data_IF_175833261829
#
_entry.id   IF_175833261829
#
_cell.length_a   1.000
_cell.length_b   1.000
_cell.length_c   1.000
_cell.angle_alpha   90.00
_cell.angle_beta   90.00
_cell.angle_gamma   90.00
#
_symmetry.space_group_name_H-M   'P 1'
#
loop_
_entity.id
_entity.type
_entity.pdbx_description
1 polymer ?
#
# COMPACT_ATOMS: atom_id res chain seq x y z
N UNK A 1 -22.26 -2.42 31.92
CA UNK A 1 -21.10 -2.83 30.92
C UNK A 1 -20.73 -2.04 29.22
N UNK A 2 -19.85 -1.16 30.31
CA UNK A 2 -18.89 0.01 28.97
C UNK A 2 -18.90 -0.87 27.67
N UNK A 3 -19.09 -0.86 26.61
CA UNK A 3 -19.08 -1.44 25.40
C UNK A 3 -17.98 -0.59 24.42
N UNK A 4 -16.82 -0.50 24.99
CA UNK A 4 -15.82 0.56 23.92
C UNK A 4 -16.20 0.19 22.46
N UNK A 5 -16.10 0.93 21.67
CA UNK A 5 -16.62 0.66 20.22
C UNK A 5 -15.48 -0.07 19.35
N UNK A 6 -14.41 -0.84 19.39
CA UNK A 6 -13.49 -1.52 18.75
C UNK A 6 -14.25 -2.75 18.43
N UNK A 7 -13.91 -2.56 16.87
CA UNK A 7 -14.27 -3.75 15.87
C UNK A 7 -13.03 -4.08 15.23
N UNK A 8 -13.20 -4.92 14.54
CA UNK A 8 -12.19 -5.19 14.03
C UNK A 8 -11.25 -4.90 13.02
N UNK A 9 -9.75 -4.47 12.87
CA UNK A 9 -9.23 -3.62 11.64
C UNK A 9 -9.91 -4.79 10.29
N UNK A 10 -10.31 -4.43 9.34
CA UNK A 10 -10.69 -4.73 8.10
C UNK A 10 -9.48 -4.08 7.03
N UNK A 11 -8.55 -5.30 6.17
CA UNK A 11 -7.37 -4.87 5.26
C UNK A 11 -7.94 -5.29 4.00
N UNK A 12 -8.63 -4.99 3.58
CA UNK A 12 -9.22 -5.75 1.70
C UNK A 12 -8.38 -4.66 0.69
N UNK A 13 -7.80 -3.76 1.10
CA UNK A 13 -6.49 -3.54 0.07
C UNK A 13 -4.82 -3.56 0.40
N UNK A 14 -4.29 -4.01 -0.46
CA UNK A 14 -2.71 -4.20 -0.63
C UNK A 14 -2.35 -3.37 -1.92
N UNK A 15 -0.60 -2.66 -2.11
CA UNK A 15 -0.58 -2.34 -3.01
C UNK A 15 1.10 -3.09 -2.46
N UNK A 16 1.64 -2.67 -3.83
CA UNK A 16 3.52 -2.48 -4.12
C UNK A 16 3.84 -1.74 -4.73
N UNK A 17 4.81 -1.13 -4.70
CA UNK A 17 6.03 -0.89 -5.57
C UNK A 17 7.11 -1.37 -6.16
N UNK A 18 7.01 -2.28 -7.67
CA UNK A 18 8.23 -2.79 -8.25
C UNK A 18 9.29 -2.22 -8.26
N UNK A 19 9.54 -1.28 -8.48
CA UNK A 19 10.87 -0.28 -9.07
C UNK A 19 11.39 0.57 -7.78
N UNK A 20 10.31 1.53 -6.44
CA UNK A 20 11.07 2.41 -5.90
C UNK A 20 10.40 1.60 -4.16
N UNK A 21 11.07 2.34 -3.23
CA UNK A 21 10.57 2.23 -1.72
C UNK A 21 9.89 3.27 -1.35
N UNK A 22 9.52 3.08 -0.32
CA UNK A 22 8.31 3.72 0.32
C UNK A 22 8.81 3.88 1.76
N UNK A 23 9.07 5.35 2.37
CA UNK A 23 9.29 5.31 3.81
C UNK A 23 8.06 6.00 4.19
N UNK A 24 7.78 5.61 5.64
CA UNK A 24 6.37 6.14 6.50
C UNK A 24 6.84 6.96 7.86
N UNK A 25 7.08 8.39 7.51
CA UNK A 25 7.23 8.73 8.47
C UNK A 25 6.23 9.23 9.56
N UNK A 26 6.15 8.95 11.02
CA UNK A 26 4.71 9.25 11.89
C UNK A 26 5.17 10.58 12.23
N UNK A 27 3.84 11.30 12.27
CA UNK A 27 3.76 12.60 12.69
C UNK A 27 3.20 12.94 13.98
N UNK A 28 2.27 11.87 14.32
CA UNK A 28 1.91 11.73 16.04
C UNK A 28 2.00 10.51 16.66
N UNK A 29 2.50 10.17 17.92
CA UNK A 29 2.34 9.11 18.43
C UNK A 29 1.37 8.08 18.67
N UNK A 30 0.56 8.02 17.18
CA UNK A 30 -0.65 6.90 17.01
C UNK A 30 -0.22 5.80 16.35
N UNK A 31 -0.33 4.92 17.50
CA UNK A 31 -0.23 3.68 17.27
C UNK A 31 -1.42 2.71 16.04
N UNK A 32 -1.08 2.55 15.41
CA UNK A 32 -1.62 1.72 14.13
C UNK A 32 -1.03 -0.03 13.92
N UNK A 33 -1.77 -0.50 12.82
CA UNK A 33 -1.76 -1.77 12.58
C UNK A 33 -1.19 -1.42 10.92
N UNK A 34 0.10 -2.07 10.94
CA UNK A 34 0.40 -2.52 8.52
C UNK A 34 0.04 -3.33 8.59
N UNK A 35 -0.23 -4.04 7.54
CA UNK A 35 0.18 -5.53 7.31
C UNK A 35 0.74 -5.68 6.00
N UNK A 36 1.63 -6.65 5.62
CA UNK A 36 2.84 -6.55 4.84
C UNK A 36 2.47 -8.14 4.43
N UNK A 37 3.35 -8.32 3.20
CA UNK A 37 3.19 -10.03 2.72
C UNK A 37 4.87 -9.54 1.54
N UNK A 38 5.56 -10.49 2.05
CA UNK A 38 6.69 -10.57 1.18
C UNK A 38 7.22 -11.92 -0.08
N UNK A 39 5.95 -11.72 -0.98
CA UNK A 39 5.45 -12.49 -2.02
C UNK A 39 5.49 -11.72 -3.59
N UNK A 40 5.70 -12.79 -4.80
CA UNK A 40 5.43 -12.12 -5.87
C UNK A 40 3.95 -11.58 -6.50
N UNK A 41 3.46 -12.82 -6.72
CA UNK A 41 1.93 -12.78 -6.73
C UNK A 41 1.04 -12.12 -5.85
N UNK A 42 -0.25 -11.65 -6.47
CA UNK A 42 -1.24 -11.33 -5.38
C UNK A 42 -0.85 -11.75 -4.00
N UNK A 43 -0.93 -11.55 -2.74
CA UNK A 43 -0.81 -12.32 -1.58
C UNK A 43 -2.35 -12.53 -0.89
N UNK A 44 -1.90 -14.14 -0.54
CA UNK A 44 -3.60 -14.63 -0.18
C UNK A 44 -3.68 -14.59 1.56
N UNK A 45 -4.27 -14.42 2.53
CA UNK A 45 -4.40 -14.01 4.05
C UNK A 45 -3.39 -15.16 4.59
N UNK A 46 -2.63 -15.87 4.05
CA UNK A 46 -2.04 -16.92 5.16
C UNK A 46 -0.47 -16.00 4.84
N UNK A 47 -0.15 -15.30 3.68
CA UNK A 47 1.22 -14.25 3.49
C UNK A 47 1.57 -13.58 3.96
N UNK A 48 0.05 -12.87 4.62
CA UNK A 48 -0.01 -11.89 5.68
C UNK A 48 0.72 -11.81 6.56
N UNK A 49 1.05 -10.86 7.03
CA UNK A 49 1.50 -10.16 8.73
C UNK A 49 1.24 -9.37 9.09
N UNK A 50 0.18 -8.87 10.04
CA UNK A 50 0.56 -7.48 11.07
C UNK A 50 1.77 -7.37 11.59
N UNK A 51 1.89 -6.24 11.95
CA UNK A 51 2.37 -5.13 12.63
C UNK A 51 2.08 -4.49 13.10
N UNK A 52 2.25 -4.19 14.55
CA UNK A 52 1.99 -3.31 15.44
C UNK A 52 2.98 -1.89 15.20
N UNK A 53 2.51 -0.64 14.90
CA UNK A 53 3.41 -0.06 14.96
C UNK A 53 3.27 1.61 15.72
N UNK A 54 4.36 1.58 16.27
CA UNK A 54 4.26 2.44 17.71
C UNK A 54 3.59 4.00 17.46
N UNK A 55 3.73 4.27 16.14
CA UNK A 55 3.74 5.67 15.93
C UNK A 55 5.28 6.41 16.39
N UNK A 56 6.52 6.21 16.44
CA UNK A 56 7.06 7.06 17.29
C UNK A 56 8.85 6.34 15.88
N UNK A 57 8.39 5.12 15.75
CA UNK A 57 9.02 4.20 14.38
C UNK A 57 8.80 4.65 13.11
N UNK A 58 9.52 5.10 12.06
CA UNK A 58 9.75 5.15 10.79
C UNK A 58 10.01 3.81 10.39
N UNK A 59 8.76 3.63 9.05
CA UNK A 59 8.87 2.40 8.31
C UNK A 59 9.21 2.78 7.35
N UNK A 60 10.54 2.19 6.76
CA UNK A 60 11.16 1.55 5.17
C UNK A 60 9.93 0.35 4.83
N UNK A 61 9.37 0.66 3.40
CA UNK A 61 8.83 -0.78 2.83
C UNK A 61 9.58 -0.76 1.65
N UNK A 62 9.82 -1.58 1.39
CA UNK A 62 11.58 -2.17 0.69
C UNK A 62 10.33 -2.67 -0.84
N UNK A 63 11.21 -2.30 -2.18
CA UNK A 63 10.79 -2.68 -3.35
C UNK A 63 10.42 -4.06 -3.57
N UNK A 64 8.81 -4.43 -4.05
CA UNK A 64 8.24 -5.51 -4.13
C UNK A 64 7.28 -6.00 -3.34
N UNK A 65 7.33 -5.33 -1.64
CA UNK A 65 6.61 -5.80 -0.71
C UNK A 65 5.29 -5.41 -0.50
N UNK A 66 4.33 -6.18 -0.81
CA UNK A 66 2.83 -6.21 -0.74
C UNK A 66 2.73 -5.14 0.70
N UNK A 67 2.03 -4.38 0.86
CA UNK A 67 1.65 -3.48 2.18
C UNK A 67 0.55 -3.00 2.12
N UNK A 68 -0.40 -2.71 3.31
CA UNK A 68 -1.76 -2.08 3.25
C UNK A 68 -1.47 -0.89 3.96
N UNK A 69 -2.29 0.28 3.70
CA UNK A 69 -2.30 1.20 4.94
C UNK A 69 -1.98 1.17 5.95
N UNK A 70 -1.80 1.96 6.51
CA UNK A 70 -1.62 2.15 8.10
C UNK A 70 -3.32 2.09 8.41
N UNK A 71 -3.51 1.72 9.58
CA UNK A 71 -4.62 1.29 10.35
C UNK A 71 -4.80 1.93 12.06
N UNK A 72 -4.89 2.89 11.86
CA UNK A 72 -4.69 3.79 13.11
C UNK A 72 -5.51 3.36 14.15
N UNK A 73 -5.27 2.77 15.71
CA UNK A 73 -5.97 2.21 17.06
C UNK A 73 -6.90 3.73 17.56
N UNK A 74 -6.24 4.52 17.08
CA UNK A 74 -7.33 6.45 17.59
C UNK A 74 -8.16 6.50 16.80
N UNK A 75 -9.45 6.64 17.48
CA UNK A 75 -10.34 7.23 16.10
C UNK A 75 -10.14 8.61 15.67
N UNK A 76 -8.73 9.17 16.12
CA UNK A 76 -8.49 10.44 15.40
C UNK A 76 -8.16 10.73 14.07
N UNK A 77 -7.61 9.20 13.95
CA UNK A 77 -6.62 9.15 12.51
C UNK A 77 -5.15 8.93 12.93
N UNK A 78 -4.13 8.49 12.63
CA UNK A 78 -2.83 9.11 12.72
C UNK A 78 -2.29 9.74 11.11
N UNK A 79 -1.10 10.47 11.43
CA UNK A 79 -1.13 11.16 10.25
C UNK A 79 0.78 10.47 9.99
N UNK A 80 0.76 10.55 8.59
CA UNK A 80 2.16 10.00 8.03
C UNK A 80 3.01 10.98 7.42
N UNK A 81 4.33 11.70 6.90
CA UNK A 81 5.13 11.68 5.80
C UNK A 81 5.21 10.30 5.28
N UNK A 82 4.52 10.44 3.65
CA UNK A 82 5.29 9.38 2.89
C UNK A 82 5.70 9.90 1.87
N UNK A 83 7.27 9.51 1.75
CA UNK A 83 8.75 9.81 0.66
C UNK A 83 8.90 9.00 0.25
N UNK A 84 8.68 8.87 -0.94
CA UNK A 84 8.64 8.36 -2.53
C UNK A 84 9.74 8.69 -3.57
N UNK A 85 10.46 8.05 -4.45
CA UNK A 85 11.08 8.41 -5.71
C UNK A 85 10.47 9.09 -6.23
N UNK A 86 9.05 8.67 -6.21
CA UNK A 86 8.23 9.33 -7.12
C UNK A 86 7.08 9.86 -6.94
N UNK A 87 6.13 10.39 -6.95
CA UNK A 87 4.28 10.53 -6.37
C UNK A 87 3.82 9.04 -7.55
N UNK A 88 3.42 8.00 -6.45
CA UNK A 88 2.26 7.05 -7.05
C UNK A 88 1.33 6.64 -6.90
N UNK A 89 1.11 7.60 -5.50
CA UNK A 89 -0.87 8.27 -5.48
C UNK A 89 -1.56 8.90 -6.60
N UNK A 90 -0.66 9.66 -6.86
CA UNK A 90 -1.73 10.23 -8.00
C UNK A 90 -1.55 9.01 -9.66
N UNK A 91 -0.49 8.23 -9.88
CA UNK A 91 -0.73 7.35 -10.59
C UNK A 91 -1.77 6.33 -10.49
N UNK A 92 -1.80 6.07 -9.18
CA UNK A 92 -3.09 4.98 -9.02
C UNK A 92 -4.76 5.87 -9.11
N UNK A 93 -4.74 7.02 -8.90
CA UNK A 93 -5.86 8.13 -9.20
C UNK A 93 -6.06 7.96 -10.64
N UNK A 94 -5.15 8.34 -11.24
CA UNK A 94 -5.21 8.55 -13.24
C UNK A 94 -5.46 6.98 -13.52
N UNK A 95 -4.93 6.30 -12.95
CA UNK A 95 -4.91 4.76 -13.56
C UNK A 95 -6.89 4.06 -13.00
N UNK A 96 -7.05 4.82 -11.81
CA UNK A 96 -8.47 4.81 -11.81
C UNK A 96 -9.48 5.04 -12.20
N UNK A 97 -9.49 6.36 -13.11
CA UNK A 97 -10.13 7.48 -13.80
C UNK A 97 -10.05 6.98 -15.35
N UNK A 98 -8.97 6.99 -15.63
CA UNK A 98 -9.00 6.75 -17.59
C UNK A 98 -8.30 5.43 -17.79
N UNK A 99 -8.06 4.41 -16.57
CA UNK A 99 -7.97 2.95 -17.00
C UNK A 99 -6.62 2.69 -17.77
N UNK A 100 -5.58 3.78 -17.77
CA UNK A 100 -3.87 4.09 -17.85
C UNK A 100 -3.60 2.68 -17.11
N UNK A 101 -2.76 2.28 -17.74
CA UNK A 101 -1.85 0.79 -16.57
C UNK A 101 -0.71 1.55 -15.61
N UNK A 102 -1.35 1.52 -14.18
CA UNK A 102 -0.36 1.85 -13.25
C UNK A 102 1.09 0.66 -13.67
N UNK A 103 2.20 1.68 -13.85
CA UNK A 103 3.88 1.34 -13.99
C UNK A 103 4.41 0.99 -12.46
N UNK A 104 4.15 1.72 -11.80
CA UNK A 104 4.98 1.93 -10.64
C UNK A 104 4.27 1.11 -9.35
N UNK A 105 3.28 0.83 -9.32
CA UNK A 105 2.44 0.65 -8.98
C UNK A 105 1.56 -0.84 -8.91
N UNK A 106 1.12 -1.67 -8.00
CA UNK A 106 0.24 -2.90 -8.50
C UNK A 106 -0.25 -3.03 -7.21
N UNK A 107 -1.97 -2.53 -7.07
CA UNK A 107 -2.43 -3.20 -6.12
C UNK A 107 -3.69 -4.06 -6.49
N UNK A 108 -4.19 -4.88 -5.36
CA UNK A 108 -5.25 -5.51 -5.21
C UNK A 108 -6.29 -4.92 -3.96
N UNK A 109 -7.79 -4.50 -4.42
CA UNK A 109 -8.61 -4.77 -4.08
C UNK A 109 -9.25 -6.18 -4.04
N UNK A 110 -9.73 -6.65 -2.99
CA UNK A 110 -10.70 -7.91 -2.56
C UNK A 110 -12.03 -7.59 -2.31
N UNK A 111 -12.51 -6.49 -2.40
CA UNK A 111 -14.10 -5.68 -2.74
C UNK A 111 -14.73 -6.07 -4.01
N UNK A 112 -13.68 -6.19 -4.88
CA UNK A 112 -13.91 -6.03 -6.45
C UNK A 112 -14.09 -4.69 -6.66
N UNK A 113 -13.78 -3.90 -6.33
CA UNK A 113 -14.10 -2.34 -6.83
C UNK A 113 -12.89 -1.37 -7.72
N UNK A 114 -12.02 -2.49 -7.60
CA UNK A 114 -10.20 -2.10 -8.25
C UNK A 114 -9.81 -3.58 -8.43
N UNK A 115 -9.27 -3.98 -9.34
CA UNK A 115 -8.12 -4.84 -9.65
C UNK A 115 -7.11 -4.21 -10.80
N UNK A 116 -5.99 -3.56 -10.17
CA UNK A 116 -5.11 -3.01 -10.96
C UNK A 116 -4.13 -3.68 -10.80
N UNK A 117 -3.89 -5.10 -11.83
CA UNK A 117 -2.78 -5.52 -11.80
C UNK A 117 -2.01 -5.57 -13.04
N UNK A 118 -0.62 -4.34 -13.52
CA UNK A 118 -0.55 -4.29 -14.83
C UNK A 118 0.26 -5.67 -14.90
N UNK A 119 0.09 -6.28 -16.39
CA UNK A 119 0.78 -7.27 -16.31
C UNK A 119 2.07 -6.82 -17.58
N UNK A 120 3.55 -6.70 -16.95
CA UNK A 120 4.44 -6.26 -17.01
C UNK A 120 5.08 -7.05 -18.03
N UNK A 121 4.71 -8.12 -18.78
CA UNK A 121 5.19 -9.06 -19.77
C UNK A 121 5.52 -7.88 -21.07
N UNK A 122 4.32 -7.07 -21.54
CA UNK A 122 4.56 -6.41 -22.45
C UNK A 122 5.28 -5.36 -22.36
N UNK A 123 5.52 -4.52 -21.11
CA UNK A 123 6.44 -3.25 -21.15
C UNK A 123 7.59 -2.99 -21.96
N UNK A 124 8.10 -4.10 -22.24
CA UNK A 124 9.36 -4.02 -22.89
C UNK A 124 9.77 -3.41 -24.13
N UNK A 125 8.96 -3.27 -25.11
CA UNK A 125 8.77 -3.06 -26.29
C UNK A 125 8.38 -1.43 -26.47
N UNK A 126 7.40 -0.90 -25.22
CA UNK A 126 7.10 0.79 -25.50
C UNK A 126 7.88 1.84 -24.95
N UNK A 127 9.04 1.33 -24.18
CA UNK A 127 9.98 2.32 -23.62
C UNK A 127 11.28 2.70 -23.99
N UNK A 128 11.52 1.63 -24.97
CA UNK A 128 12.98 1.93 -25.86
C UNK A 128 12.48 3.26 -26.89
N UNK A 129 11.22 4.23 -26.42
CA UNK A 129 10.69 5.05 -27.55
C UNK A 129 11.03 6.52 -26.97
N UNK A 130 11.44 6.35 -25.68
CA UNK A 130 11.57 7.61 -25.14
C UNK A 130 13.14 7.78 -24.18
N UNK A 131 14.31 6.61 -24.70
CA UNK A 131 15.34 7.18 -24.60
C UNK A 131 16.58 7.66 -25.79
#
# INVERSE_FOLDING_TARGET
>A
MLRHPFGPVVCNRFEKHPTITELRVPLDPVVSVVFVASTLDIPRPKDMKGFLVDGETAMLIERNIWHSASFPLDPRGAHFILISDRETEGELEEAGIDGVPSVYTQMVDWTGQYELVPDYSGLGESYDRLA
#
